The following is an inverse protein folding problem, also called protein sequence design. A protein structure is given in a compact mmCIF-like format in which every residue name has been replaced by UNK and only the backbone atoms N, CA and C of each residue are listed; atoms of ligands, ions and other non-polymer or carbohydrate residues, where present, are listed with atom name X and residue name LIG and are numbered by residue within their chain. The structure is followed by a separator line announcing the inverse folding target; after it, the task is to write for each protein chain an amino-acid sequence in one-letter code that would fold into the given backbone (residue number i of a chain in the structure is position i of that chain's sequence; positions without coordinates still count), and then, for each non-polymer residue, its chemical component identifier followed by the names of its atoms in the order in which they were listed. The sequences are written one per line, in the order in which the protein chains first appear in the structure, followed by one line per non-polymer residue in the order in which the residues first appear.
data_IF_938669724135
#
_entry.id   IF_938669724135
#
_cell.length_a   1.000
_cell.length_b   1.000
_cell.length_c   1.000
_cell.angle_alpha   90.00
_cell.angle_beta   90.00
_cell.angle_gamma   90.00
#
_symmetry.space_group_name_H-M   'P 1'
#
loop_
_entity.id
_entity.type
_entity.pdbx_description
1 polymer ?
#
# COMPACT_ATOMS: atom_id res chain seq x y z
N UNK A 1 -7.88 10.53 -23.03
CA UNK A 1 -7.74 9.56 -22.54
C UNK A 1 -6.35 9.54 -21.70
N UNK A 2 -6.10 9.41 -20.21
CA UNK A 2 -5.61 9.66 -19.60
C UNK A 2 -4.53 8.43 -19.71
N UNK A 3 -2.81 8.50 -19.83
CA UNK A 3 -2.13 7.92 -20.43
C UNK A 3 -1.59 6.66 -18.89
N UNK A 4 -1.74 5.54 -18.19
CA UNK A 4 -0.84 5.45 -17.42
C UNK A 4 0.29 5.10 -17.17
N UNK A 5 0.79 5.64 -16.39
CA UNK A 5 2.45 5.63 -15.63
C UNK A 5 2.53 4.66 -14.79
N UNK A 6 1.54 4.17 -14.29
CA UNK A 6 2.49 3.39 -12.72
C UNK A 6 2.24 1.89 -13.52
N UNK A 7 3.57 1.21 -13.05
CA UNK A 7 3.80 -0.10 -13.31
C UNK A 7 2.62 -1.10 -12.67
N UNK A 8 1.68 -0.80 -11.83
CA UNK A 8 0.93 -1.49 -10.80
C UNK A 8 -0.33 -1.29 -10.55
N UNK A 9 -1.50 -1.53 -11.37
CA UNK A 9 -2.62 -1.33 -11.01
C UNK A 9 -2.94 -0.54 -9.42
N UNK A 10 -3.52 0.77 -9.31
CA UNK A 10 -3.70 0.98 -7.85
C UNK A 10 -5.13 0.86 -7.74
N UNK A 11 -5.69 0.23 -6.72
CA UNK A 11 -7.49 0.19 -6.60
C UNK A 11 -7.46 1.31 -5.22
N UNK A 12 -8.85 1.77 -5.37
CA UNK A 12 -8.80 2.79 -4.32
C UNK A 12 -10.26 1.85 -3.37
N UNK A 13 -8.92 1.76 -1.85
CA UNK A 13 -9.60 1.48 -1.01
C UNK A 13 -9.53 1.84 0.19
N UNK A 14 -10.22 1.69 1.19
CA UNK A 14 -10.11 2.35 2.34
C UNK A 14 -10.10 1.70 3.68
N UNK A 15 -9.21 1.38 4.09
CA UNK A 15 -9.18 0.57 5.44
C UNK A 15 -7.92 1.19 6.63
N UNK A 16 -8.24 0.59 7.61
CA UNK A 16 -7.22 1.21 8.61
C UNK A 16 -6.01 1.12 8.53
N UNK A 17 -5.13 1.87 8.91
CA UNK A 17 -3.49 1.67 8.55
C UNK A 17 -3.21 2.27 9.76
N UNK A 18 -2.17 1.98 10.05
CA UNK A 18 -1.09 2.36 11.27
C UNK A 18 0.30 2.17 10.53
N UNK A 19 1.03 3.15 10.04
CA UNK A 19 2.17 3.65 9.73
C UNK A 19 3.06 3.10 11.15
N UNK A 20 3.81 2.50 11.71
CA UNK A 20 4.91 2.49 12.39
C UNK A 20 5.84 3.22 11.94
N UNK A 21 6.87 4.21 12.84
CA UNK A 21 7.85 4.97 12.45
C UNK A 21 8.83 5.34 13.75
N UNK A 22 10.00 4.47 13.90
CA UNK A 22 10.43 5.16 15.03
C UNK A 22 10.48 5.08 16.90
N UNK A 23 9.24 3.99 16.65
CA UNK A 23 8.51 3.42 17.53
C UNK A 23 7.22 4.12 17.90
N UNK A 24 6.83 4.86 16.99
CA UNK A 24 5.40 5.45 17.06
C UNK A 24 4.64 5.16 16.45
N UNK A 25 3.01 4.68 16.30
CA UNK A 25 2.48 4.23 15.98
C UNK A 25 0.92 5.36 15.56
N UNK A 26 0.97 5.51 13.93
CA UNK A 26 0.45 7.05 13.41
C UNK A 26 -0.80 5.92 12.63
N UNK A 27 -1.70 6.23 13.33
CA UNK A 27 -3.45 5.82 12.62
C UNK A 27 -3.59 7.29 11.45
N UNK A 28 -3.58 6.24 10.30
CA UNK A 28 -4.00 6.80 9.17
C UNK A 28 -4.51 6.11 8.49
N UNK A 29 -5.58 6.75 7.46
CA UNK A 29 -6.45 6.10 6.06
C UNK A 29 -5.69 5.89 4.90
N UNK A 30 -6.05 4.60 4.25
CA UNK A 30 -5.65 4.69 2.79
C UNK A 30 -6.06 4.64 1.84
N UNK A 31 -5.92 5.75 1.24
CA UNK A 31 -6.76 6.19 0.07
C UNK A 31 -6.63 5.15 -1.61
N UNK A 32 -5.35 4.51 -1.57
CA UNK A 32 -5.61 3.20 -2.83
C UNK A 32 -4.15 2.37 -2.10
N UNK A 33 -4.08 1.67 -3.00
CA UNK A 33 -3.20 0.75 -2.94
C UNK A 33 -2.84 -0.32 -4.44
N UNK A 34 -1.51 -0.38 -4.18
CA UNK A 34 -1.06 -1.95 -4.91
C UNK A 34 -0.33 -2.54 -4.78
N UNK A 35 0.05 -3.53 -5.85
CA UNK A 35 1.47 -4.63 -5.57
C UNK A 35 2.61 -3.69 -5.01
N UNK A 36 3.18 -2.49 -5.62
CA UNK A 36 3.95 -1.97 -5.49
C UNK A 36 4.36 -1.07 -3.97
N UNK A 37 3.04 -0.38 -3.61
CA UNK A 37 2.91 1.06 -2.76
C UNK A 37 1.32 1.46 -1.86
N UNK A 38 1.46 2.26 -1.41
CA UNK A 38 -0.01 2.70 -0.73
C UNK A 38 0.23 4.12 -0.51
N UNK A 39 -1.18 4.83 -0.73
CA UNK A 39 -1.27 5.79 -0.59
C UNK A 39 -2.45 6.38 0.53
N UNK A 40 -2.16 7.05 1.63
CA UNK A 40 -2.64 7.21 2.63
C UNK A 40 -2.91 8.32 2.85
N UNK A 41 -4.00 9.04 3.47
CA UNK A 41 -3.87 10.82 4.11
C UNK A 41 -3.80 10.60 5.63
N UNK A 42 -3.23 11.68 5.42
CA UNK A 42 -3.20 12.14 6.70
C UNK A 42 -2.95 13.91 7.10
N UNK A 43 -3.14 14.42 8.23
CA UNK A 43 -2.68 15.58 8.58
C UNK A 43 -1.17 15.93 8.80
N UNK A 44 -0.60 15.04 8.75
CA UNK A 44 1.00 15.00 9.14
C UNK A 44 1.64 14.49 8.26
N UNK A 45 3.23 15.44 8.04
CA UNK A 45 4.02 15.54 7.07
C UNK A 45 5.07 14.23 7.59
N UNK A 46 5.52 13.28 6.30
CA UNK A 46 6.38 12.13 6.49
C UNK A 46 7.60 12.75 5.89
N UNK A 47 8.84 11.97 6.48
CA UNK A 47 10.21 12.81 5.69
C UNK A 47 10.48 11.75 4.50
N UNK A 48 10.60 12.10 3.42
CA UNK A 48 11.12 11.47 1.96
C UNK A 48 11.47 10.24 2.21
N UNK A 49 12.07 9.12 2.04
CA UNK A 49 13.57 8.66 2.01
C UNK A 49 13.28 7.28 3.45
N UNK A 50 12.14 8.19 4.46
CA UNK A 50 12.21 7.46 5.77
C UNK A 50 11.75 6.03 5.53
N UNK A 51 12.26 5.30 5.98
CA UNK A 51 11.52 3.52 6.55
C UNK A 51 10.65 3.24 7.66
N UNK A 52 9.42 2.87 7.36
CA UNK A 52 8.55 2.42 8.33
C UNK A 52 7.75 1.07 8.39
N UNK A 53 7.05 0.72 8.77
CA UNK A 53 5.92 -0.53 8.71
C UNK A 53 4.48 -0.02 7.94
N UNK A 54 3.91 -0.29 7.40
CA UNK A 54 2.42 -0.24 7.20
C UNK A 54 1.85 -1.26 7.77
N UNK A 55 1.29 -1.06 8.43
CA UNK A 55 -0.04 -2.16 9.67
C UNK A 55 -0.83 -2.29 9.07
N UNK A 56 -1.78 -2.96 8.12
CA UNK A 56 -2.89 -2.87 7.32
C UNK A 56 -3.81 -3.90 8.43
N UNK A 57 -4.73 -3.44 8.49
CA UNK A 57 -5.68 -4.47 8.66
C UNK A 57 -7.05 -4.65 8.22
N UNK A 58 -6.84 -5.51 8.01
CA UNK A 58 -8.29 -6.19 6.87
C UNK A 58 -9.41 -6.53 7.61
N UNK A 59 -9.39 -7.36 9.05
CA UNK A 59 -10.79 -7.94 9.60
C UNK A 59 -9.57 -8.47 11.00
N UNK A 60 -10.84 -8.64 11.32
CA UNK A 60 -10.10 -8.52 13.37
C UNK A 60 -9.22 -9.98 13.62
N UNK A 61 -8.66 -10.80 12.34
CA UNK A 61 -7.58 -11.61 12.69
C UNK A 61 -6.62 -11.54 11.21
N UNK A 62 -6.94 -10.46 10.65
CA UNK A 62 -6.14 -10.41 9.45
C UNK A 62 -5.13 -9.45 9.36
N UNK A 63 -4.23 -9.06 9.68
CA UNK A 63 -3.11 -8.22 9.91
C UNK A 63 -2.13 -7.93 9.12
N UNK A 64 -1.57 -7.18 7.74
CA UNK A 64 -0.44 -7.26 7.25
C UNK A 64 0.78 -6.50 8.04
N UNK A 65 1.57 -6.91 7.78
CA UNK A 65 2.95 -5.45 7.74
C UNK A 65 3.54 -5.53 7.10
N UNK A 66 4.15 -5.02 6.50
CA UNK A 66 4.83 -4.62 5.22
C UNK A 66 5.77 -3.38 5.43
N UNK A 67 6.99 -3.78 5.39
CA UNK A 67 8.34 -2.56 5.12
C UNK A 67 8.09 -1.69 3.78
N UNK A 68 8.03 -0.75 4.35
CA UNK A 68 7.77 0.49 3.26
C UNK A 68 8.93 1.86 3.33
N UNK A 69 8.71 2.22 2.43
CA UNK A 69 9.71 3.50 2.28
C UNK A 69 8.87 4.87 1.68
N UNK A 70 9.16 6.00 2.78
CA UNK A 70 8.01 7.29 1.74
C UNK A 70 8.50 7.89 0.53
N UNK A 71 7.79 8.37 -0.14
CA UNK A 71 8.37 8.62 -1.33
C UNK A 71 7.85 9.89 -1.66
N UNK A 72 6.97 10.60 -0.76
CA UNK A 72 6.48 11.61 -0.92
C UNK A 72 5.06 12.13 0.15
N UNK A 73 5.38 13.11 0.72
CA UNK A 73 4.69 13.64 1.75
C UNK A 73 4.15 15.03 1.69
N UNK A 74 2.27 15.38 1.85
CA UNK A 74 2.04 16.58 1.93
C UNK A 74 1.24 16.38 2.85
N UNK A 75 0.89 17.78 3.04
CA UNK A 75 0.10 17.96 4.62
C UNK A 75 -1.29 16.90 4.11
N UNK A 76 -1.50 16.37 3.50
CA UNK A 76 -2.91 15.69 3.14
C UNK A 76 -2.41 14.16 2.75
N UNK A 77 -1.38 13.91 2.16
CA UNK A 77 -1.21 12.34 1.08
C UNK A 77 -0.02 12.29 1.47
N UNK A 78 0.81 11.24 1.84
CA UNK A 78 1.55 10.51 1.71
C UNK A 78 1.37 9.05 0.53
N UNK A 79 2.46 9.32 0.22
CA UNK A 79 3.04 7.64 -0.75
C UNK A 79 4.08 6.98 -0.60
N UNK A 80 3.63 5.79 -0.33
CA UNK A 80 4.71 4.38 0.31
C UNK A 80 5.09 3.80 -0.63
N UNK A 81 6.52 3.37 -0.72
CA UNK A 81 6.51 2.21 -1.85
C UNK A 81 6.78 1.15 -0.94
N UNK A 82 6.62 -0.01 -1.54
CA UNK A 82 6.76 -1.06 -0.14
C UNK A 82 7.96 -1.74 -0.56
N UNK A 83 8.68 -2.09 0.50
CA UNK A 83 10.56 -2.71 0.24
C UNK A 83 10.06 -4.48 0.69
N UNK A 84 9.60 -5.16 0.98
CA UNK A 84 9.71 -6.63 1.82
C UNK A 84 8.17 -6.42 2.42
N UNK A 85 7.48 -7.77 1.52
CA UNK A 85 6.54 -8.56 2.91
C UNK A 85 6.89 -9.46 2.69
N UNK A 86 6.14 -10.59 3.78
CA UNK A 86 6.17 -12.00 3.72
C UNK A 86 5.21 -12.35 2.32
N UNK A 87 5.46 -14.08 2.09
CA UNK A 87 4.12 -14.35 1.59
C UNK A 87 2.59 -13.99 1.63
N UNK A 88 2.69 -14.17 3.39
CA UNK A 88 1.18 -14.23 3.66
C UNK A 88 0.54 -13.02 3.82
N UNK A 89 1.51 -11.80 3.72
CA UNK A 89 1.04 -10.31 3.31
C UNK A 89 0.75 -10.56 1.97
N UNK A 90 1.64 -11.00 0.93
CA UNK A 90 1.64 -10.72 -0.40
C UNK A 90 0.45 -11.60 -0.63
N UNK A 91 -0.20 -12.67 -0.26
CA UNK A 91 -1.32 -13.23 -0.84
C UNK A 91 -2.58 -12.43 -0.26
N UNK A 92 -2.43 -11.72 0.81
CA UNK A 92 -3.30 -11.23 1.25
C UNK A 92 -4.25 -10.25 0.53
N UNK A 93 -2.83 -8.96 0.03
CA UNK A 93 -2.61 -7.80 -0.87
C UNK A 93 -3.36 -8.10 -2.01
N UNK A 94 -2.89 -9.40 -2.74
CA UNK A 94 -3.23 -9.98 -4.03
C UNK A 94 -4.76 -10.05 -3.99
N UNK A 95 -5.37 -10.93 -3.25
CA UNK A 95 -7.10 -11.14 -2.96
C UNK A 95 -7.45 -9.22 -2.62
N UNK A 96 -7.04 -8.72 -2.04
CA UNK A 96 -7.74 -6.85 -1.77
C UNK A 96 -7.51 -6.78 -3.26
N UNK A 97 -6.63 -6.64 -3.91
CA UNK A 97 -6.82 -6.01 -5.31
C UNK A 97 -7.60 -6.69 -6.37
N UNK A 98 -7.47 -7.76 -6.28
CA UNK A 98 -9.16 -8.61 -6.78
C UNK A 98 -9.84 -8.63 -6.39
N UNK A 99 -10.67 -7.98 -5.54
CA UNK A 99 -11.46 -8.38 -5.14
C UNK A 99 -12.26 -6.68 -5.17
N UNK A 100 -11.59 -5.56 -5.60
CA UNK A 100 -11.66 -3.90 -5.75
C UNK A 100 -11.26 -3.85 -7.03
N UNK A 101 -10.72 -4.08 -8.06
CA UNK A 101 -10.27 -4.22 -9.11
C UNK A 101 -11.20 -4.12 -10.15
N UNK A 102 -11.50 -2.86 -11.06
CA UNK A 102 -12.93 -2.90 -12.20
C UNK A 102 -11.70 -4.18 -13.12
N UNK A 103 -10.54 -4.39 -13.17
CA UNK A 103 -9.90 -5.06 -13.92
C UNK A 103 -9.32 -6.01 -13.82
N UNK A 104 -9.77 -7.36 -13.29
CA UNK A 104 -8.99 -8.48 -12.48
C UNK A 104 -7.97 -9.03 -13.43
N UNK A 105 -8.44 -8.91 -14.31
CA UNK A 105 -7.30 -9.59 -15.85
C UNK A 105 -5.84 -8.72 -15.61
N UNK A 106 -6.28 -7.49 -15.56
CA UNK A 106 -4.92 -6.75 -15.62
C UNK A 106 -4.33 -7.17 -14.22
N UNK A 107 -4.57 -7.18 -13.41
CA UNK A 107 -4.14 -7.29 -12.15
C UNK A 107 -3.29 -8.64 -11.76
N UNK A 108 -4.09 -9.70 -12.52
CA UNK A 108 -3.33 -11.02 -12.84
C UNK A 108 -1.88 -11.31 -13.37
N UNK A 109 -2.39 -10.43 -14.80
CA UNK A 109 -1.07 -10.23 -15.68
C UNK A 109 0.23 -9.60 -14.59
N UNK A 110 -0.43 -8.55 -13.82
CA UNK A 110 0.98 -8.39 -13.18
C UNK A 110 1.55 -9.53 -11.94
N UNK A 111 0.16 -9.89 -11.46
CA UNK A 111 0.96 -10.68 -9.98
C UNK A 111 1.81 -12.19 -10.67
N UNK A 112 1.96 -12.20 -12.45
CA UNK A 112 2.75 -13.14 -13.01
C UNK A 112 4.54 -12.32 -12.44
N UNK A 113 5.05 -11.72 -12.36
CA UNK A 113 5.76 -10.85 -12.51
C UNK A 113 6.25 -10.51 -11.04
N UNK A 114 7.55 -10.16 -10.20
CA UNK A 114 7.99 -9.73 -9.39
C UNK A 114 7.05 -8.59 -8.65
N UNK A 115 6.65 -8.48 -7.74
CA UNK A 115 5.81 -7.22 -7.26
C UNK A 115 7.44 -5.88 -6.92
N UNK A 116 8.17 -6.44 -6.23
CA UNK A 116 9.31 -5.44 -5.83
C UNK A 116 10.11 -5.60 -6.78
N UNK A 117 10.26 -5.66 -7.86
CA UNK A 117 11.03 -5.20 -9.38
C UNK A 117 11.62 -4.04 -9.43
#
# INVERSE_FOLDING_TARGET
MVQERRKRTRVPVSFDLNIVLEGETIPVQTSNISLAGLRFNSDRKFDPGSECVARLRLDKEVELNIKARILRSTARETTASFLEMDESSFYHLKRILLYNAADSDQIEKELTKPAFT
#
